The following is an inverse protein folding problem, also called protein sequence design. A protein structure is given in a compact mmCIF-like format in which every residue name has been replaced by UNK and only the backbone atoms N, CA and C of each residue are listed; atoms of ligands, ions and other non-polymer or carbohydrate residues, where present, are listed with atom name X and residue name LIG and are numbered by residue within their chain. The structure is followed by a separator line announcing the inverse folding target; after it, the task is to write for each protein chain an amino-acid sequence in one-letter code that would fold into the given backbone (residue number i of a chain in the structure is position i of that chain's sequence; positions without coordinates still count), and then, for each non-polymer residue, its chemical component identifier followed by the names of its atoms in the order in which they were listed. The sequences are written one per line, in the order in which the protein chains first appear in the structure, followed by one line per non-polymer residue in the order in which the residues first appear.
data_IF_341710395427
#
_entry.id   IF_341710395427
#
_cell.length_a   1.000
_cell.length_b   1.000
_cell.length_c   1.000
_cell.angle_alpha   90.00
_cell.angle_beta   90.00
_cell.angle_gamma   90.00
#
_symmetry.space_group_name_H-M   'P 1'
#
loop_
_entity.id
_entity.type
_entity.pdbx_description
1 polymer ?
#
# COMPACT_ATOMS: atom_id res chain seq x y z
N UNK A 1 3.23 -33.32 20.23
CA UNK A 1 3.91 -32.71 18.79
C UNK A 1 2.92 -33.11 17.90
N UNK A 2 3.51 -32.36 16.41
CA UNK A 2 2.48 -32.41 15.30
C UNK A 2 2.65 -33.96 15.03
N UNK A 3 1.26 -34.53 14.38
CA UNK A 3 1.41 -36.17 13.73
C UNK A 3 2.18 -36.36 12.43
N UNK A 4 2.85 -37.08 12.54
CA UNK A 4 4.40 -37.57 11.79
C UNK A 4 5.13 -36.46 11.09
N UNK A 5 5.22 -35.07 11.97
CA UNK A 5 6.21 -34.27 11.75
C UNK A 5 7.38 -33.85 13.12
N UNK A 6 8.29 -35.06 13.42
CA UNK A 6 9.24 -35.02 14.15
C UNK A 6 9.80 -33.46 14.08
N UNK A 7 10.38 -32.98 12.81
CA UNK A 7 11.28 -31.63 12.65
C UNK A 7 10.60 -30.56 13.06
N UNK A 8 9.30 -30.41 12.77
CA UNK A 8 8.25 -29.32 13.21
C UNK A 8 7.96 -29.22 14.64
N UNK A 9 8.26 -30.66 15.17
CA UNK A 9 7.86 -31.67 16.79
C UNK A 9 8.96 -30.78 17.48
N UNK A 10 9.97 -31.57 17.19
CA UNK A 10 11.66 -30.42 17.88
C UNK A 10 11.49 -28.89 18.09
N UNK A 11 11.49 -28.65 16.72
CA UNK A 11 11.69 -26.85 16.70
C UNK A 11 10.17 -26.23 17.25
N UNK A 12 8.56 -26.95 17.69
CA UNK A 12 7.87 -26.21 18.52
C UNK A 12 7.85 -26.56 19.97
N UNK A 13 8.13 -27.69 20.16
CA UNK A 13 7.67 -28.30 21.37
C UNK A 13 8.65 -28.63 22.24
N UNK A 14 9.88 -28.36 21.98
CA UNK A 14 11.23 -28.64 22.65
C UNK A 14 12.56 -27.39 22.27
N UNK A 15 11.80 -26.62 22.80
CA UNK A 15 12.69 -25.36 22.57
C UNK A 15 13.20 -24.78 24.21
N UNK A 16 14.48 -24.99 24.23
CA UNK A 16 15.37 -24.89 25.63
C UNK A 16 15.17 -23.69 25.74
N UNK A 17 15.44 -23.24 27.55
CA UNK A 17 15.55 -21.70 27.78
C UNK A 17 17.00 -22.11 28.78
N UNK A 18 17.64 -21.51 28.80
CA UNK A 18 18.82 -21.48 30.07
C UNK A 18 18.97 -21.61 30.79
N UNK A 19 18.89 -22.15 32.08
CA UNK A 19 18.75 -22.35 33.49
C UNK A 19 17.25 -22.79 33.75
N UNK A 20 16.90 -23.48 32.40
CA UNK A 20 15.46 -24.10 32.82
C UNK A 20 15.72 -25.58 32.43
N UNK A 21 15.39 -26.94 32.99
CA UNK A 21 15.06 -28.07 32.90
C UNK A 21 14.17 -28.39 31.77
N UNK A 22 12.48 -27.80 31.48
CA UNK A 22 11.80 -28.56 31.52
C UNK A 22 11.86 -28.09 29.70
N UNK A 23 11.74 -28.26 29.00
CA UNK A 23 11.22 -27.58 27.16
C UNK A 23 10.49 -26.92 27.96
N UNK A 24 10.15 -25.85 26.05
CA UNK A 24 9.50 -25.16 26.16
C UNK A 24 8.21 -25.09 24.70
N UNK A 25 7.21 -24.40 24.98
CA UNK A 25 6.59 -24.33 23.50
C UNK A 25 7.01 -22.89 23.03
N UNK A 26 7.68 -23.02 21.42
CA UNK A 26 7.94 -21.78 20.83
C UNK A 26 6.44 -21.28 20.11
N UNK A 27 5.36 -20.42 20.29
CA UNK A 27 4.67 -20.23 19.89
C UNK A 27 4.70 -19.46 18.40
N UNK A 28 5.93 -18.83 18.27
CA UNK A 28 6.27 -17.91 17.38
C UNK A 28 5.59 -16.53 17.51
N UNK A 29 5.15 -15.95 18.47
CA UNK A 29 4.40 -15.02 18.98
C UNK A 29 5.73 -14.17 19.79
N UNK A 30 5.70 -12.94 19.56
CA UNK A 30 6.78 -11.78 20.24
C UNK A 30 5.72 -11.24 21.34
N UNK A 31 5.89 -10.90 22.01
CA UNK A 31 5.34 -10.17 23.67
C UNK A 31 6.95 -9.31 24.26
N UNK A 32 6.49 -8.40 24.94
CA UNK A 32 6.65 -7.92 26.01
C UNK A 32 6.09 -7.66 27.54
N UNK A 33 7.18 -7.87 28.13
CA UNK A 33 6.69 -7.70 29.56
C UNK A 33 7.04 -6.48 29.95
N UNK A 34 6.09 -5.93 30.88
CA UNK A 34 6.31 -4.91 31.24
C UNK A 34 5.23 -4.52 32.76
N UNK A 35 5.82 -4.21 33.88
CA UNK A 35 5.47 -4.03 35.05
C UNK A 35 4.45 -5.05 35.62
N UNK A 36 5.26 -6.63 35.13
CA UNK A 36 4.97 -7.93 35.29
C UNK A 36 3.77 -8.41 34.66
N UNK A 37 3.37 -7.59 33.57
CA UNK A 37 1.74 -8.19 32.62
C UNK A 37 2.60 -8.36 31.63
N UNK A 38 2.24 -9.19 30.89
CA UNK A 38 2.77 -9.80 29.17
C UNK A 38 1.47 -9.05 28.20
N UNK A 39 1.93 -8.33 27.45
CA UNK A 39 1.99 -8.08 26.18
C UNK A 39 1.69 -8.80 24.87
N UNK A 40 0.96 -9.30 24.22
CA UNK A 40 1.14 -9.25 22.73
C UNK A 40 1.22 -8.17 21.84
N UNK A 41 2.59 -8.43 21.35
CA UNK A 41 3.04 -7.33 20.41
C UNK A 41 2.28 -7.95 18.77
N UNK A 42 2.56 -9.30 18.30
CA UNK A 42 2.38 -9.93 17.27
C UNK A 42 3.15 -11.52 16.73
N UNK A 43 3.26 -11.94 15.78
CA UNK A 43 3.70 -12.95 15.46
C UNK A 43 5.26 -12.95 14.42
N UNK A 44 6.23 -13.39 15.02
CA UNK A 44 7.61 -12.90 14.24
C UNK A 44 7.51 -13.12 13.01
N UNK A 45 6.94 -14.32 12.31
CA UNK A 45 6.60 -15.02 11.25
C UNK A 45 6.08 -13.79 10.28
N UNK A 46 5.08 -12.82 10.60
CA UNK A 46 4.61 -12.08 10.14
C UNK A 46 5.01 -10.61 10.29
N UNK A 47 5.94 -10.67 10.59
CA UNK A 47 6.89 -8.75 10.76
C UNK A 47 6.99 -8.40 9.51
N UNK A 48 6.38 -7.41 9.29
CA UNK A 48 7.26 -6.85 7.90
C UNK A 48 7.69 -5.77 7.96
N UNK A 49 9.28 -5.93 7.26
CA UNK A 49 10.39 -4.86 6.97
C UNK A 49 10.33 -4.18 5.90
N UNK A 50 10.18 -2.72 6.44
CA UNK A 50 10.32 -1.52 5.54
C UNK A 50 11.36 -0.88 5.98
N UNK A 51 12.55 -0.53 4.97
CA UNK A 51 13.29 0.25 5.26
C UNK A 51 14.21 0.10 6.47
N UNK A 52 14.18 -1.09 6.74
CA UNK A 52 14.73 -1.73 8.19
C UNK A 52 14.08 -1.53 9.05
N UNK A 53 13.39 -1.33 9.21
CA UNK A 53 12.41 -1.12 10.46
C UNK A 53 11.21 -1.94 10.41
N UNK A 54 11.01 -2.89 11.84
CA UNK A 54 9.59 -3.70 11.87
C UNK A 54 8.24 -3.21 11.99
N UNK A 55 7.61 -3.84 10.84
CA UNK A 55 6.02 -3.52 11.13
C UNK A 55 5.19 -4.26 11.51
N UNK A 56 4.32 -4.31 12.48
CA UNK A 56 3.33 -5.50 12.92
C UNK A 56 2.05 -5.29 11.68
N UNK A 57 1.44 -6.74 11.04
CA UNK A 57 0.40 -6.37 9.92
C UNK A 57 -1.17 -5.43 10.87
N UNK A 58 -0.94 -5.68 11.92
CA UNK A 58 -2.39 -5.59 13.18
C UNK A 58 -2.38 -4.06 13.20
N UNK A 59 -1.23 -3.57 13.20
CA UNK A 59 -0.82 -2.22 13.59
C UNK A 59 -1.31 -1.21 12.01
N UNK A 60 -0.71 -1.66 10.94
CA UNK A 60 -1.00 -1.20 9.89
C UNK A 60 -2.74 -1.57 9.26
N UNK A 61 -3.25 -2.06 9.90
CA UNK A 61 -4.69 -2.62 9.07
C UNK A 61 -4.99 -1.60 10.17
N UNK A 62 -5.26 -1.54 11.80
CA UNK A 62 -5.75 -0.84 12.38
C UNK A 62 -5.74 0.92 12.01
N UNK A 63 -4.63 0.84 11.40
CA UNK A 63 -4.64 2.79 11.00
C UNK A 63 -5.29 2.62 9.53
N UNK A 64 -5.79 1.56 8.89
CA UNK A 64 -6.33 2.01 7.68
C UNK A 64 -8.16 2.61 7.67
N UNK A 65 -8.34 3.74 7.39
CA UNK A 65 -9.77 4.26 7.63
C UNK A 65 -10.40 3.55 6.72
N UNK A 66 -11.02 2.68 7.14
CA UNK A 66 -12.38 1.99 6.68
C UNK A 66 -13.53 2.54 6.12
N UNK A 67 -14.20 3.71 6.45
CA UNK A 67 -15.35 4.25 5.74
C UNK A 67 -15.99 3.19 5.94
N UNK A 68 -17.48 3.53 4.44
CA UNK A 68 -18.72 2.60 4.26
C UNK A 68 -18.55 1.71 3.41
N UNK A 69 -16.97 1.96 2.92
CA UNK A 69 -16.85 1.11 1.36
C UNK A 69 -16.13 -0.08 1.67
N UNK A 70 -15.10 -0.41 2.67
CA UNK A 70 -14.06 -1.30 2.99
C UNK A 70 -15.02 -2.15 4.19
N UNK A 71 -15.24 -3.57 4.17
CA UNK A 71 -15.84 -4.40 4.78
C UNK A 71 -15.06 -4.04 5.92
N UNK A 72 -15.41 -4.28 7.30
CA UNK A 72 -15.10 -4.51 8.57
C UNK A 72 -14.24 -5.46 8.94
N UNK A 73 -13.23 -6.02 9.49
CA UNK A 73 -12.14 -6.90 9.82
C UNK A 73 -12.18 -7.88 7.90
N UNK A 74 -11.97 -7.25 7.25
CA UNK A 74 -11.41 -7.54 5.98
C UNK A 74 -10.38 -6.99 5.33
N UNK A 75 -9.86 -6.19 6.16
CA UNK A 75 -8.06 -5.75 5.41
C UNK A 75 -7.11 -6.76 5.65
N UNK A 76 -6.46 -6.74 4.93
CA UNK A 76 -5.26 -7.70 5.30
C UNK A 76 -4.10 -6.86 4.76
N UNK A 77 -2.72 -6.68 5.80
CA UNK A 77 -1.56 -6.11 5.47
C UNK A 77 -0.39 -7.43 5.53
N UNK A 78 0.05 -7.82 3.80
CA UNK A 78 1.25 -8.38 4.55
C UNK A 78 2.21 -7.95 3.36
N UNK A 79 3.75 -8.30 3.77
CA UNK A 79 4.97 -8.51 2.71
C UNK A 79 4.97 -9.37 1.26
N UNK A 80 5.27 -9.11 0.27
CA UNK A 80 5.62 -9.72 -0.78
C UNK A 80 7.31 -9.68 -0.64
N UNK A 81 7.90 -10.85 0.40
CA UNK A 81 9.14 -10.80 0.82
C UNK A 81 10.13 -11.35 -0.39
N UNK A 82 10.82 -9.68 -0.82
CA UNK A 82 11.86 -10.10 -1.95
C UNK A 82 13.47 -10.57 -1.43
N UNK A 83 13.26 -10.99 0.09
CA UNK A 83 14.57 -11.15 0.53
C UNK A 83 15.59 -9.97 0.42
N UNK A 84 15.21 -9.21 0.42
CA UNK A 84 16.45 -8.48 0.05
C UNK A 84 16.64 -7.03 1.28
N UNK A 85 15.30 -7.10 2.48
CA UNK A 85 15.51 -6.69 3.39
C UNK A 85 14.49 -5.60 3.51
N UNK A 86 13.98 -5.15 2.24
CA UNK A 86 12.79 -4.09 1.47
C UNK A 86 12.02 -4.48 1.45
N UNK A 87 10.76 -5.91 1.97
CA UNK A 87 9.68 -5.83 1.62
C UNK A 87 8.85 -5.07 0.91
N UNK A 88 8.38 -5.60 -0.19
CA UNK A 88 7.03 -4.99 -0.63
C UNK A 88 5.40 -5.10 0.29
N UNK A 89 4.99 -3.82 0.39
CA UNK A 89 3.87 -4.05 1.53
C UNK A 89 2.39 -3.89 0.30
N UNK A 90 2.02 -5.20 0.62
CA UNK A 90 0.40 -5.31 0.15
C UNK A 90 -0.45 -5.05 1.38
N UNK A 91 -1.34 -4.27 0.27
CA UNK A 91 -3.33 -4.52 1.10
C UNK A 91 -3.64 -4.80 0.68
N UNK A 92 -4.72 -6.06 1.30
CA UNK A 92 -5.54 -6.98 0.44
C UNK A 92 -7.23 -6.57 1.29
N UNK A 93 -8.26 -5.57 0.67
CA UNK A 93 -9.42 -5.38 1.03
C UNK A 93 -10.59 -5.80 0.15
N UNK A 94 -11.80 -5.87 1.39
CA UNK A 94 -12.85 -5.75 0.45
C UNK A 94 -13.83 -5.22 0.60
N UNK A 95 -14.31 -4.70 -0.59
CA UNK A 95 -15.23 -3.43 -0.86
C UNK A 95 -16.69 -3.79 -0.37
N UNK A 96 -17.59 -3.05 -0.09
CA UNK A 96 -18.76 -3.19 0.57
C UNK A 96 -19.83 -3.63 -0.87
N UNK A 97 -20.22 -5.07 -0.49
CA UNK A 97 -21.04 -5.17 -1.78
C UNK A 97 -22.10 -4.70 -2.34
N UNK A 98 -22.69 -3.62 -2.10
CA UNK A 98 -23.62 -2.64 -1.98
C UNK A 98 -23.20 -1.92 -3.68
N UNK A 99 -21.59 -1.57 -3.62
CA UNK A 99 -20.92 -0.67 -4.68
C UNK A 99 -20.63 -1.45 -5.73
N UNK A 100 -20.53 -2.30 -6.05
CA UNK A 100 -20.47 -3.47 -7.12
C UNK A 100 -20.72 -3.19 -8.57
N UNK A 101 -22.64 -3.03 -8.36
CA UNK A 101 -23.23 -2.80 -9.40
C UNK A 101 -22.81 -2.00 -10.15
N UNK A 102 -22.33 -0.52 -9.92
CA UNK A 102 -21.78 0.45 -10.96
C UNK A 102 -20.39 0.46 -11.06
N UNK A 103 -19.70 -0.28 -11.66
CA UNK A 103 -18.50 -0.17 -12.25
C UNK A 103 -17.77 1.07 -12.62
N UNK A 104 -18.38 1.83 -13.41
CA UNK A 104 -17.66 3.43 -13.74
C UNK A 104 -17.50 4.32 -12.23
N UNK A 105 -19.03 4.08 -11.70
CA UNK A 105 -18.45 4.80 -10.08
C UNK A 105 -17.49 4.28 -9.43
N UNK A 106 -17.52 2.93 -9.10
CA UNK A 106 -16.47 2.20 -8.65
C UNK A 106 -15.12 2.47 -8.97
N UNK A 107 -14.97 2.77 -10.01
CA UNK A 107 -13.69 2.61 -10.44
C UNK A 107 -13.13 4.06 -10.82
N UNK A 108 -13.83 5.23 -10.97
CA UNK A 108 -13.45 6.37 -11.08
C UNK A 108 -13.56 7.63 -10.32
N UNK A 109 -14.21 6.90 -9.18
CA UNK A 109 -14.40 7.67 -8.16
C UNK A 109 -14.35 6.59 -6.79
N UNK A 110 -14.78 5.97 -6.30
CA UNK A 110 -14.67 5.01 -5.32
C UNK A 110 -13.43 4.52 -4.82
N UNK A 111 -13.09 3.83 -5.39
CA UNK A 111 -11.34 3.31 -5.17
C UNK A 111 -10.37 4.48 -4.86
N UNK A 112 -10.25 5.13 -6.46
CA UNK A 112 -9.65 6.50 -6.16
C UNK A 112 -9.49 7.31 -4.76
N UNK A 113 -10.75 7.62 -4.32
CA UNK A 113 -11.19 8.05 -3.11
C UNK A 113 -10.43 7.21 -1.84
N UNK A 114 -10.86 6.23 -1.85
CA UNK A 114 -10.24 4.81 -1.21
C UNK A 114 -8.86 4.99 -1.07
N UNK A 115 -8.19 4.99 -1.88
CA UNK A 115 -6.90 5.02 -1.91
C UNK A 115 -6.34 6.36 -1.33
N UNK A 116 -6.57 7.35 -2.11
CA UNK A 116 -6.01 8.30 -1.70
C UNK A 116 -6.18 8.51 0.17
N UNK A 117 -7.11 8.44 0.59
CA UNK A 117 -7.26 7.98 2.27
C UNK A 117 -6.63 7.20 2.49
N UNK A 118 -6.31 6.35 2.24
CA UNK A 118 -5.19 4.91 2.52
C UNK A 118 -3.80 5.76 2.92
N UNK A 119 -3.25 5.55 2.01
CA UNK A 119 -2.06 6.32 1.47
C UNK A 119 -1.81 7.71 2.70
N UNK A 120 -2.84 8.49 2.77
CA UNK A 120 -2.84 9.76 3.22
C UNK A 120 -1.89 9.24 4.93
N UNK A 121 -3.31 8.25 5.35
CA UNK A 121 -3.10 8.38 6.08
C UNK A 121 -2.07 7.00 6.90
N UNK A 122 -1.98 6.18 6.32
CA UNK A 122 -1.09 4.88 6.32
C UNK A 122 0.52 6.41 6.42
N UNK A 123 0.78 7.73 5.61
CA UNK A 123 1.96 8.40 5.37
C UNK A 123 1.92 9.19 6.89
N UNK A 124 0.89 9.54 7.30
CA UNK A 124 0.80 10.43 8.50
C UNK A 124 1.17 9.65 9.62
N UNK A 125 0.43 8.43 10.14
CA UNK A 125 0.47 7.91 11.53
C UNK A 125 1.37 7.08 11.15
N UNK A 126 1.96 6.07 10.43
CA UNK A 126 3.61 5.10 10.40
C UNK A 126 4.32 5.25 9.43
N UNK A 127 4.36 6.76 8.63
CA UNK A 127 5.30 7.25 7.55
C UNK A 127 5.95 5.53 6.95
N UNK A 128 4.52 4.77 6.37
CA UNK A 128 4.69 3.65 5.34
C UNK A 128 3.71 4.37 4.13
N UNK A 129 4.03 3.60 3.17
CA UNK A 129 3.04 3.57 1.91
C UNK A 129 3.41 2.11 1.35
N UNK A 130 1.84 2.02 1.13
CA UNK A 130 1.64 0.04 0.37
C UNK A 130 1.99 0.13 -0.92
N UNK A 131 2.90 -0.52 -1.77
CA UNK A 131 3.33 -0.83 -3.22
C UNK A 131 2.34 -1.23 -3.73
N UNK A 132 1.33 -2.36 -3.02
CA UNK A 132 0.26 -2.48 -3.68
C UNK A 132 -0.69 -2.37 -3.08
N UNK A 133 -2.29 -2.25 -3.67
CA UNK A 133 -3.32 -2.12 -2.82
C UNK A 133 -4.34 -3.31 -3.89
N UNK A 134 -5.06 -4.26 -3.50
CA UNK A 134 -5.77 -5.07 -3.85
C UNK A 134 -7.19 -4.82 -3.38
N UNK A 135 -8.51 -4.74 -4.15
CA UNK A 135 -9.41 -4.37 -3.72
C UNK A 135 -10.37 -5.15 -4.47
N UNK A 136 -11.19 -6.12 -3.64
CA UNK A 136 -11.58 -7.19 -3.88
C UNK A 136 -13.21 -7.38 -3.61
N UNK A 137 -13.79 -8.81 -3.80
CA UNK A 137 -15.15 -8.99 -3.91
C UNK A 137 -15.56 -9.08 -1.80
N UNK A 138 -16.73 -9.25 -1.86
CA UNK A 138 -16.99 -9.61 -0.75
C UNK A 138 -16.77 -10.97 -0.52
N UNK A 139 -16.40 -11.92 0.36
CA UNK A 139 -16.02 -13.32 0.41
C UNK A 139 -14.40 -13.60 -0.26
N UNK A 140 -14.05 -13.14 -0.63
CA UNK A 140 -12.57 -13.17 -1.15
C UNK A 140 -11.92 -13.57 -0.09
N UNK A 141 -11.54 -12.71 0.96
CA UNK A 141 -10.81 -13.22 2.52
C UNK A 141 -11.07 -14.26 2.87
N UNK A 142 -10.48 -15.09 2.73
CA UNK A 142 -10.96 -16.81 3.77
C UNK A 142 -10.63 -16.47 5.58
N UNK A 143 -12.03 -16.61 6.41
CA UNK A 143 -11.65 -16.08 7.61
C UNK A 143 -11.92 -18.23 8.29
N UNK A 144 -11.57 -18.03 9.80
CA UNK A 144 -11.59 -18.87 10.34
C UNK A 144 -13.18 -18.82 10.90
N UNK A 145 -13.77 -20.28 11.54
CA UNK A 145 -14.68 -20.56 11.85
C UNK A 145 -15.46 -19.58 13.59
N UNK A 146 -14.07 -18.35 13.97
CA UNK A 146 -14.33 -17.43 14.70
C UNK A 146 -14.63 -15.83 13.77
N UNK A 147 -14.30 -15.60 12.54
CA UNK A 147 -14.57 -14.76 12.17
C UNK A 147 -13.01 -14.08 11.73
N UNK A 148 -11.65 -14.90 12.07
CA UNK A 148 -10.52 -14.18 12.13
C UNK A 148 -9.87 -14.60 10.48
N UNK A 149 -9.20 -13.71 10.00
CA UNK A 149 -8.81 -13.36 8.66
C UNK A 149 -7.67 -14.82 8.49
N UNK A 150 -7.68 -15.51 8.03
CA UNK A 150 -6.61 -16.46 7.56
C UNK A 150 -5.20 -16.28 6.85
N UNK A 151 -4.66 -15.49 7.52
CA UNK A 151 -3.10 -14.70 6.79
C UNK A 151 -2.46 -15.11 5.68
N UNK A 152 -2.01 -16.77 6.40
CA UNK A 152 -0.98 -17.42 5.30
C UNK A 152 -1.81 -17.69 4.33
N UNK A 153 -3.18 -18.08 4.50
CA UNK A 153 -4.11 -18.92 3.47
C UNK A 153 -4.04 -18.12 2.56
N UNK A 154 -4.72 -16.80 2.72
CA UNK A 154 -5.04 -15.83 2.28
C UNK A 154 -3.55 -14.89 1.49
N UNK A 155 -2.91 -14.76 2.01
CA UNK A 155 -1.57 -14.37 1.65
C UNK A 155 -1.00 -15.37 0.45
N UNK A 156 -0.88 -16.45 0.54
CA UNK A 156 -1.03 -17.33 -0.60
C UNK A 156 -1.61 -17.62 -1.30
N UNK A 157 -3.05 -17.58 -1.59
CA UNK A 157 -3.62 -16.49 -3.17
C UNK A 157 -3.40 -15.41 -3.40
N UNK A 158 -3.02 -14.46 -2.43
CA UNK A 158 -3.41 -13.19 -3.17
C UNK A 158 -2.13 -12.44 -3.57
N UNK A 159 -0.95 -13.33 -3.90
CA UNK A 159 0.19 -13.08 -4.21
C UNK A 159 0.36 -13.85 -6.12
N UNK A 160 -0.71 -14.41 -6.13
CA UNK A 160 -0.52 -15.19 -7.57
C UNK A 160 -0.98 -14.20 -8.70
N UNK A 161 -0.59 -14.46 -9.64
CA UNK A 161 -0.82 -13.45 -10.79
C UNK A 161 -2.40 -13.76 -10.69
N UNK A 162 -3.47 -14.69 -10.78
CA UNK A 162 -4.79 -14.56 -10.71
C UNK A 162 -5.21 -14.67 -9.74
N UNK A 163 -5.76 -13.54 -8.83
CA UNK A 163 -6.46 -13.55 -7.69
C UNK A 163 -7.84 -13.56 -7.84
N UNK A 164 -8.42 -14.34 -6.93
CA UNK A 164 -10.35 -14.31 -6.92
C UNK A 164 -10.31 -13.51 -6.47
N UNK A 165 -11.82 -13.47 -6.93
CA UNK A 165 -12.64 -11.91 -6.51
C UNK A 165 -11.77 -10.53 -6.81
N UNK A 166 -10.85 -10.48 -7.32
CA UNK A 166 -10.10 -9.46 -7.59
C UNK A 166 -11.13 -7.89 -8.39
N UNK A 167 -11.59 -6.77 -7.79
CA UNK A 167 -11.73 -5.85 -8.74
C UNK A 167 -10.74 -5.66 -9.28
N UNK A 168 -9.54 -4.72 -8.73
CA UNK A 168 -8.65 -4.21 -9.51
C UNK A 168 -7.40 -4.10 -8.32
N UNK A 169 -6.27 -4.01 -8.93
CA UNK A 169 -5.19 -3.63 -8.09
C UNK A 169 -4.21 -2.58 -8.62
N UNK A 170 -3.90 -1.40 -7.61
CA UNK A 170 -3.38 -0.45 -7.95
C UNK A 170 -1.74 -0.74 -7.32
N UNK A 171 -1.09 -0.34 -8.63
CA UNK A 171 -1.12 1.35 -9.26
C UNK A 171 -1.74 0.50 -10.75
N UNK A 172 -2.12 -0.99 -11.00
CA UNK A 172 -2.62 -1.09 -12.13
C UNK A 172 -4.37 -1.32 -12.33
N UNK A 173 -4.26 0.54 -12.27
CA UNK A 173 -5.95 0.67 -12.44
C UNK A 173 -6.23 0.94 -13.89
N UNK A 174 -7.46 0.32 -14.48
CA UNK A 174 -7.84 0.74 -16.24
C UNK A 174 -7.42 2.01 -16.15
N UNK A 175 -6.81 2.42 -17.90
CA UNK A 175 -7.10 3.58 -18.16
C UNK A 175 -8.26 4.62 -18.56
N UNK A 176 -8.66 4.81 -17.60
CA UNK A 176 -9.95 5.93 -18.46
C UNK A 176 -9.40 7.47 -18.75
N UNK A 177 -10.13 7.45 -20.39
CA UNK A 177 -9.90 8.38 -21.17
C UNK A 177 -10.20 10.02 -20.02
N UNK A 178 -8.75 10.35 -19.32
CA UNK A 178 -9.05 11.73 -19.52
C UNK A 178 -8.75 12.36 -20.65
N UNK A 179 -9.60 13.51 -21.40
CA UNK A 179 -9.06 14.14 -21.96
C UNK A 179 -7.88 15.00 -21.76
N UNK A 180 -6.76 14.79 -22.06
CA UNK A 180 -5.19 15.20 -21.63
C UNK A 180 -4.97 15.29 -22.96
N UNK A 181 -4.04 16.67 -22.81
CA UNK A 181 -2.58 17.45 -24.15
C UNK A 181 -1.80 15.38 -23.93
N UNK A 182 -0.93 15.25 -24.76
CA UNK A 182 0.35 14.86 -24.66
C UNK A 182 1.43 14.62 -23.80
N UNK A 183 1.85 15.86 -23.44
CA UNK A 183 2.04 16.39 -21.58
C UNK A 183 1.48 15.94 -20.67
N UNK A 184 0.15 16.06 -20.45
CA UNK A 184 -0.75 15.36 -19.60
C UNK A 184 -1.09 14.08 -19.54
N UNK A 185 -1.03 13.33 -20.78
CA UNK A 185 -0.75 11.85 -20.35
C UNK A 185 0.47 10.84 -19.88
N UNK A 186 1.87 11.98 -20.57
CA UNK A 186 2.55 11.58 -19.73
C UNK A 186 2.62 11.88 -18.07
N UNK A 187 2.71 13.40 -17.95
CA UNK A 187 2.68 13.52 -16.36
C UNK A 187 1.58 12.85 -15.22
N UNK A 188 0.43 12.39 -15.97
CA UNK A 188 -0.14 11.72 -15.42
C UNK A 188 0.38 10.17 -14.89
N UNK A 189 0.56 9.69 -16.25
CA UNK A 189 1.23 8.33 -16.16
C UNK A 189 2.46 8.00 -15.30
N UNK A 190 3.73 9.67 -15.11
CA UNK A 190 4.57 9.39 -14.56
C UNK A 190 4.07 9.14 -12.87
N UNK A 191 3.44 10.40 -12.54
CA UNK A 191 2.54 10.52 -11.34
C UNK A 191 2.15 8.91 -10.95
N UNK A 192 1.48 8.63 -11.52
CA UNK A 192 0.96 7.08 -11.05
C UNK A 192 2.08 6.06 -10.87
N UNK A 193 3.18 5.58 -11.56
CA UNK A 193 4.26 5.39 -11.60
C UNK A 193 5.04 5.53 -10.24
N UNK A 194 5.34 6.38 -10.26
CA UNK A 194 6.57 7.55 -9.19
C UNK A 194 5.53 7.51 -7.71
N UNK A 195 4.35 8.24 -7.93
CA UNK A 195 3.79 8.69 -6.74
C UNK A 195 2.51 7.25 -6.55
N UNK A 196 2.78 6.22 -6.89
CA UNK A 196 1.22 4.92 -6.87
C UNK A 196 0.50 5.79 -6.01
N UNK A 197 -0.63 6.57 -6.59
CA UNK A 197 -1.76 6.32 -6.31
C UNK A 197 -2.43 7.38 -7.99
N UNK A 198 -3.60 6.70 -8.16
CA UNK A 198 -4.35 7.35 -9.14
C UNK A 198 -4.67 9.05 -9.18
N UNK A 199 -3.78 9.80 -10.66
CA UNK A 199 -3.76 10.88 -10.26
C UNK A 199 -5.74 11.38 -10.02
N UNK A 200 -5.74 12.59 -9.21
CA UNK A 200 -6.84 13.73 -9.68
C UNK A 200 -6.74 14.98 -10.00
N UNK A 201 -6.96 14.83 -11.20
CA UNK A 201 -6.44 16.75 -11.67
C UNK A 201 -6.80 17.80 -11.02
N UNK A 202 -7.92 17.85 -10.38
CA UNK A 202 -7.91 18.88 -8.99
C UNK A 202 -7.29 18.47 -7.89
N UNK A 203 -6.81 17.46 -7.41
CA UNK A 203 -6.43 17.47 -5.92
C UNK A 203 -4.53 17.87 -6.35
N UNK A 204 -4.08 18.57 -5.38
CA UNK A 204 -2.94 18.70 -5.00
C UNK A 204 -2.17 18.28 -4.93
N UNK A 205 -0.76 18.13 -5.71
CA UNK A 205 0.53 16.97 -5.51
C UNK A 205 0.90 16.42 -4.53
N UNK A 206 0.75 17.47 -3.45
CA UNK A 206 0.98 16.83 -1.81
C UNK A 206 -0.56 16.14 -1.19
N UNK A 207 -1.25 16.47 -1.36
CA UNK A 207 -2.51 16.12 -0.73
C UNK A 207 -2.70 14.32 -1.75
N UNK A 208 -2.50 14.25 -2.98
CA UNK A 208 -2.47 13.09 -3.54
C UNK A 208 -1.39 12.15 -3.20
N UNK A 209 -0.06 12.75 -2.72
CA UNK A 209 0.96 11.31 -2.69
C UNK A 209 1.23 11.49 -1.13
N UNK A 210 0.58 12.15 -0.53
CA UNK A 210 0.90 12.04 0.97
C UNK A 210 2.57 12.34 1.53
N UNK A 211 3.55 12.48 0.42
CA UNK A 211 4.64 12.06 0.92
C UNK A 211 5.37 13.03 0.25
N UNK A 212 6.70 13.62 0.59
CA UNK A 212 7.36 14.79 -0.13
C UNK A 212 8.29 14.12 -0.89
N UNK A 213 8.86 13.08 -0.85
CA UNK A 213 9.72 12.16 -1.04
C UNK A 213 9.48 11.31 -2.44
N UNK A 214 8.13 11.02 -2.56
CA UNK A 214 7.57 10.38 -3.71
C UNK A 214 7.62 12.08 -4.86
N UNK A 215 7.26 12.84 -4.21
CA UNK A 215 6.79 14.43 -4.77
C UNK A 215 8.02 14.71 -5.75
N UNK A 216 9.19 14.96 -4.52
CA UNK A 216 10.65 14.65 -5.39
C UNK A 216 10.91 14.21 -6.13
N UNK A 217 10.74 13.03 -6.12
CA UNK A 217 11.30 11.86 -7.30
C UNK A 217 10.55 11.91 -8.57
N UNK A 218 9.49 12.48 -8.41
CA UNK A 218 8.45 12.51 -9.45
C UNK A 218 8.56 14.28 -10.46
N UNK A 219 9.29 14.94 -9.31
CA UNK A 219 9.52 16.67 -10.09
C UNK A 219 10.82 16.00 -10.49
N UNK A 220 11.74 15.26 -10.63
CA UNK A 220 13.51 15.13 -10.62
C UNK A 220 13.04 13.89 -11.89
N UNK A 221 12.08 13.06 -12.18
CA UNK A 221 11.89 12.57 -13.06
C UNK A 221 11.18 13.92 -14.41
N UNK A 222 10.46 14.47 -13.71
CA UNK A 222 10.04 15.70 -15.14
C UNK A 222 11.47 16.51 -15.39
N UNK A 223 11.69 16.78 -14.66
CA UNK A 223 13.39 17.45 -15.08
C UNK A 223 14.39 16.79 -16.08
N UNK A 224 14.55 15.37 -15.90
CA UNK A 224 15.05 14.99 -16.41
C UNK A 224 14.45 14.18 -18.37
N UNK A 225 13.08 14.40 -18.03
CA UNK A 225 12.11 14.50 -19.30
C UNK A 225 12.12 15.64 -20.18
N UNK A 226 12.18 16.82 -19.36
CA UNK A 226 11.35 17.98 -19.98
C UNK A 226 13.04 19.00 -19.58
N UNK A 227 13.84 19.62 -20.44
CA UNK A 227 15.31 20.33 -19.91
C UNK A 227 14.18 21.80 -19.22
N UNK A 228 13.87 21.45 -18.24
CA UNK A 228 13.83 22.89 -17.26
C UNK A 228 14.68 22.52 -16.30
N UNK A 229 15.12 24.33 -16.06
CA UNK A 229 16.14 24.68 -14.95
C UNK A 229 15.21 24.15 -13.75
N UNK A 230 16.00 23.45 -12.89
CA UNK A 230 15.84 23.05 -11.57
C UNK A 230 15.26 24.10 -10.69
N UNK A 231 15.27 25.39 -10.69
CA UNK A 231 14.93 25.98 -10.03
C UNK A 231 13.56 26.63 -10.37
N UNK A 232 12.97 26.60 -11.90
CA UNK A 232 12.03 27.18 -12.39
C UNK A 232 10.55 26.05 -11.92
N UNK A 233 10.98 24.78 -12.24
CA UNK A 233 10.19 24.10 -11.65
C UNK A 233 9.97 23.62 -10.46
N UNK A 234 10.66 24.04 -9.66
CA UNK A 234 10.66 23.52 -7.71
C UNK A 234 10.15 24.50 -7.44
N UNK A 235 10.66 25.85 -7.72
CA UNK A 235 9.95 27.30 -7.37
C UNK A 235 8.49 27.37 -7.60
N UNK A 236 8.03 26.79 -8.86
CA UNK A 236 6.66 26.70 -9.08
C UNK A 236 5.55 25.86 -8.09
N UNK A 237 6.10 24.44 -8.01
CA UNK A 237 5.63 23.77 -7.52
C UNK A 237 5.47 24.28 -6.13
N UNK A 238 4.27 24.44 -5.51
CA UNK A 238 4.11 24.65 -4.56
C UNK A 238 2.64 23.46 -3.39
N UNK A 239 2.57 24.09 -2.21
CA UNK A 239 1.72 22.89 -1.57
C UNK A 239 0.00 22.91 -2.44
N UNK A 240 -0.07 23.79 -2.69
CA UNK A 240 -1.31 23.89 -3.16
C UNK A 240 -1.58 23.94 -4.81
N UNK A 241 -0.11 23.54 -5.36
CA UNK A 241 -0.09 23.20 -7.03
C UNK A 241 -1.08 21.86 -7.12
N UNK A 242 -1.90 21.62 -7.92
CA UNK A 242 -2.49 20.73 -8.70
C UNK A 242 -1.73 20.11 -9.73
N UNK A 243 -2.68 18.69 -10.22
CA UNK A 243 -2.13 18.13 -10.85
C UNK A 243 -2.58 18.62 -12.70
N UNK A 244 -3.91 19.33 -12.39
CA UNK A 244 -3.63 19.89 -13.31
C UNK A 244 -3.27 21.24 -14.06
N UNK A 245 -3.06 21.94 -12.95
CA UNK A 245 -2.14 23.47 -13.04
C UNK A 245 -0.64 22.53 -13.76
N UNK A 246 -0.16 22.23 -12.96
CA UNK A 246 1.07 21.32 -13.47
C UNK A 246 1.34 21.32 -15.19
N UNK A 247 0.07 20.41 -15.27
CA UNK A 247 0.01 20.39 -16.86
C UNK A 247 -0.06 21.01 -17.64
N UNK A 248 -0.83 22.09 -17.41
CA UNK A 248 -1.23 23.31 -17.98
C UNK A 248 0.13 24.31 -18.54
N UNK A 249 1.11 24.61 -16.77
CA UNK A 249 2.38 25.10 -17.12
C UNK A 249 3.41 24.45 -18.13
N UNK A 250 3.22 23.49 -17.84
CA UNK A 250 4.50 22.18 -19.23
C UNK A 250 3.88 22.37 -20.47
N UNK A 251 2.38 22.39 -20.33
CA UNK A 251 2.20 22.98 -21.84
C UNK A 251 2.51 24.56 -22.40
N UNK A 252 2.22 25.20 -21.18
CA UNK A 252 2.59 26.52 -21.74
C UNK A 252 4.17 26.57 -22.18
N UNK A 253 5.00 26.25 -21.55
CA UNK A 253 6.81 25.86 -21.62
C UNK A 253 6.59 25.38 -23.27
N UNK A 254 6.32 24.20 -22.86
CA UNK A 254 6.85 23.64 -24.28
C UNK A 254 6.08 24.76 -25.56
N UNK A 255 4.73 25.18 -25.54
CA UNK A 255 4.72 25.71 -26.91
C UNK A 255 5.44 27.71 -26.64
N UNK A 256 5.69 27.87 -25.60
CA UNK A 256 6.51 29.16 -25.53
C UNK A 256 7.81 28.77 -26.03
N UNK A 257 8.21 27.90 -26.66
CA UNK A 257 9.81 27.38 -26.83
C UNK A 257 10.79 27.28 -26.54
N UNK A 258 10.54 27.76 -24.76
CA UNK A 258 11.66 27.14 -24.07
C UNK A 258 11.79 26.11 -24.15
N UNK A 259 11.95 25.11 -24.37
CA UNK A 259 12.17 23.82 -24.39
C UNK A 259 12.33 23.37 -25.59
N UNK A 260 13.22 22.84 -26.13
CA UNK A 260 13.06 22.30 -27.41
C UNK A 260 12.99 20.67 -27.62
N UNK A 261 12.22 20.17 -28.37
CA UNK A 261 11.65 19.08 -28.68
C UNK A 261 13.15 18.61 -29.29
#
# INVERSE_FOLDING_TARGET
GYFDNIEATEETFRQRIQGKQNPFLATGDLGLIWEGNLYFVGRKKDIIIIRGKNYYPQDIEYAIPLGKEIRPECVMAFADASGSGNDKLTLAMEIEGGLLPDQEMLYKYVIPAIDNRIVSELGKQLQIYPDVRLYLKPGSLSKTSSGKLKHRENRAQLIKPEVKGLICRVPDLPEYDIETTETGELVVKLFRQIVGVKPDLNGTLYQLSGNKERIQRFVETLQEIYPLSDQELTDWINERTTLDELIDWLDEQLWSGMVPI
#
